data_IF_132005160536
#
_entry.id   IF_132005160536
#
_cell.length_a   1.000
_cell.length_b   1.000
_cell.length_c   1.000
_cell.angle_alpha   90.00
_cell.angle_beta   90.00
_cell.angle_gamma   90.00
#
_symmetry.space_group_name_H-M   'P 1'
#
loop_
_entity.id
_entity.type
_entity.pdbx_description
1 polymer ?
#
# COMPACT_ATOMS: atom_id res chain seq x y z
N UNK A 1 18.44 8.70 -17.41
CA UNK A 1 19.09 9.45 -16.76
C UNK A 1 18.77 10.05 -15.66
N UNK A 2 18.37 9.73 -14.37
CA UNK A 2 17.58 10.28 -12.95
C UNK A 2 18.71 11.80 -13.05
N UNK A 3 18.55 12.97 -12.62
CA UNK A 3 18.87 13.76 -12.06
C UNK A 3 19.34 13.07 -10.65
N UNK A 4 20.27 13.35 -9.94
CA UNK A 4 20.86 13.26 -8.32
C UNK A 4 20.25 14.22 -7.89
N UNK A 5 19.21 14.23 -7.63
CA UNK A 5 18.21 15.58 -6.23
C UNK A 5 19.73 15.76 -5.17
N UNK A 6 20.45 16.58 -5.16
CA UNK A 6 21.48 16.80 -4.29
C UNK A 6 20.11 16.74 -2.97
N UNK A 7 21.30 15.74 -2.05
CA UNK A 7 20.55 15.35 -0.25
C UNK A 7 21.27 16.64 0.13
N UNK A 8 20.21 17.94 0.38
CA UNK A 8 20.40 18.97 1.03
C UNK A 8 20.31 18.21 2.49
N UNK A 9 21.58 18.19 2.98
CA UNK A 9 21.73 18.02 4.61
C UNK A 9 20.32 18.09 5.44
N UNK A 10 19.12 17.77 5.50
CA UNK A 10 18.25 18.62 5.92
C UNK A 10 19.11 18.86 7.39
N UNK A 11 19.23 19.89 7.70
CA UNK A 11 20.36 20.02 9.00
C UNK A 11 19.34 19.63 10.12
N UNK A 12 20.17 18.79 10.69
CA UNK A 12 19.80 17.70 12.33
C UNK A 12 19.10 19.46 13.42
N UNK A 13 17.65 19.27 13.17
CA UNK A 13 16.65 20.45 13.78
C UNK A 13 16.94 19.94 14.79
N UNK A 14 17.04 20.93 15.87
CA UNK A 14 16.81 20.28 17.51
C UNK A 14 15.74 19.73 17.44
N UNK A 15 15.99 18.26 18.83
CA UNK A 15 14.52 17.18 18.89
C UNK A 15 13.35 17.41 18.64
N UNK A 16 13.17 19.00 19.39
CA UNK A 16 11.61 19.28 18.82
C UNK A 16 11.44 19.53 17.46
N UNK A 17 12.05 19.89 16.35
CA UNK A 17 11.81 19.79 15.01
C UNK A 17 11.74 17.95 14.41
N UNK A 18 12.54 17.46 14.85
CA UNK A 18 12.36 16.08 14.58
C UNK A 18 11.04 15.13 14.92
N UNK A 19 10.61 15.69 16.02
CA UNK A 19 10.05 15.32 16.80
C UNK A 19 8.34 15.37 15.90
N UNK A 20 8.86 16.61 15.80
CA UNK A 20 7.40 17.37 15.12
C UNK A 20 7.15 17.34 13.63
N UNK A 21 8.40 16.83 12.59
CA UNK A 21 8.70 15.86 11.47
C UNK A 21 7.95 14.51 11.70
N UNK A 22 8.41 13.95 12.85
CA UNK A 22 7.57 12.49 12.82
C UNK A 22 6.48 12.30 13.10
N UNK A 23 5.61 12.99 14.02
CA UNK A 23 4.46 13.30 14.35
C UNK A 23 3.62 13.42 13.00
N UNK A 24 4.27 14.87 12.27
CA UNK A 24 3.15 14.79 11.17
C UNK A 24 3.49 13.35 10.01
N UNK A 25 4.33 13.17 10.03
CA UNK A 25 4.37 11.40 9.27
C UNK A 25 3.74 10.64 9.68
N UNK A 26 3.99 10.80 10.72
CA UNK A 26 2.96 9.64 11.30
C UNK A 26 1.00 10.14 11.51
N UNK A 27 1.09 10.88 11.49
CA UNK A 27 -0.38 11.92 11.17
C UNK A 27 -0.82 11.38 9.99
N UNK A 28 -0.35 11.90 8.80
CA UNK A 28 -0.10 11.81 7.58
C UNK A 28 -0.52 10.09 7.05
N UNK A 29 0.41 9.07 7.53
CA UNK A 29 0.37 8.06 7.13
C UNK A 29 -1.17 7.26 8.02
N UNK A 30 -0.83 7.53 9.63
CA UNK A 30 -2.50 6.88 9.96
C UNK A 30 -3.76 7.41 9.74
N UNK A 31 -4.02 9.23 9.68
CA UNK A 31 -5.18 9.68 8.84
C UNK A 31 -5.64 9.66 7.76
N UNK A 32 -4.66 9.58 6.86
CA UNK A 32 -4.43 9.60 4.94
C UNK A 32 -5.10 7.81 5.35
N UNK A 33 -4.68 6.97 5.70
CA UNK A 33 -4.92 5.10 5.14
C UNK A 33 -6.32 4.80 6.00
N UNK A 34 -6.19 5.71 7.29
CA UNK A 34 -7.55 5.23 7.89
C UNK A 34 -8.72 6.04 7.14
N UNK A 35 -8.33 7.22 6.54
CA UNK A 35 -9.66 7.63 5.55
C UNK A 35 -10.13 6.82 3.72
N UNK A 36 -9.00 6.62 3.57
CA UNK A 36 -8.26 6.33 1.78
C UNK A 36 -8.88 4.50 2.36
N UNK A 37 -8.72 4.08 2.89
CA UNK A 37 -8.84 2.18 3.29
C UNK A 37 -9.71 1.48 4.41
N UNK A 38 -9.17 1.81 5.91
CA UNK A 38 -9.39 1.61 6.54
C UNK A 38 -10.97 1.56 6.61
N UNK A 39 -11.04 2.83 6.56
CA UNK A 39 -13.02 3.45 7.16
C UNK A 39 -13.24 2.36 5.81
N UNK A 40 -13.17 2.53 4.58
CA UNK A 40 -14.11 1.85 3.44
C UNK A 40 -14.10 0.53 3.93
N UNK A 41 -12.92 -0.19 3.49
CA UNK A 41 -13.26 -1.33 4.20
C UNK A 41 -13.38 -2.42 4.96
N UNK A 42 -13.18 -1.53 6.12
CA UNK A 42 -14.03 -2.22 7.40
C UNK A 42 -15.45 -1.86 7.33
N UNK A 43 -15.86 -0.57 7.06
CA UNK A 43 -17.63 -0.84 6.20
C UNK A 43 -18.25 -1.40 6.01
N UNK A 44 -17.10 -1.97 4.50
CA UNK A 44 -17.38 -3.19 3.79
C UNK A 44 -17.39 -4.50 4.03
N UNK A 45 -16.52 -4.52 5.12
CA UNK A 45 -16.37 -6.05 5.99
C UNK A 45 -17.53 -6.31 6.56
N UNK A 46 -18.13 -5.09 7.56
CA UNK A 46 -18.91 -5.23 8.27
C UNK A 46 -20.19 -5.33 7.62
N UNK A 47 -20.22 -4.52 6.78
CA UNK A 47 -21.66 -5.07 5.84
C UNK A 47 -22.12 -6.06 4.86
N UNK A 48 -21.13 -6.39 4.58
CA UNK A 48 -20.58 -8.23 3.86
C UNK A 48 -21.31 -9.65 5.16
N UNK A 49 -20.66 -9.27 6.49
CA UNK A 49 -20.60 -10.04 7.51
C UNK A 49 -22.20 -10.21 7.98
N UNK A 50 -22.56 -9.03 8.19
CA UNK A 50 -23.84 -8.72 8.60
C UNK A 50 -25.35 -9.21 7.74
N UNK A 51 -25.14 -9.18 6.24
CA UNK A 51 -25.92 -9.34 4.95
C UNK A 51 -26.09 -10.64 4.29
N UNK A 52 -24.42 -11.02 4.29
CA UNK A 52 -24.44 -12.21 3.89
C UNK A 52 -24.17 -11.90 2.10
N UNK A 53 -24.41 -10.82 1.76
CA UNK A 53 -24.52 -9.78 0.33
C UNK A 53 -23.57 -9.43 -0.04
N UNK A 54 -22.93 -9.30 -0.94
CA UNK A 54 -21.79 -8.56 -1.73
C UNK A 54 -22.31 -7.68 -2.53
N UNK A 55 -22.79 -6.31 -2.34
CA UNK A 55 -23.19 -5.49 -2.72
C UNK A 55 -22.38 -4.52 -4.00
N UNK A 56 -21.06 -5.40 -3.85
CA UNK A 56 -20.33 -4.70 -5.25
C UNK A 56 -20.75 -5.03 -6.52
N UNK A 57 -21.33 -4.53 -7.55
CA UNK A 57 -20.84 -4.62 -8.68
C UNK A 57 -19.63 -4.92 -9.23
N UNK A 58 -19.04 -5.80 -10.32
CA UNK A 58 -18.25 -5.53 -11.35
C UNK A 58 -18.13 -4.27 -11.91
N UNK A 59 -16.53 -4.02 -11.59
CA UNK A 59 -15.97 -2.75 -12.20
C UNK A 59 -15.84 -2.84 -13.85
N UNK A 60 -15.78 -3.96 -14.20
CA UNK A 60 -15.81 -4.65 -15.52
C UNK A 60 -17.37 -4.37 -16.58
N UNK A 61 -18.37 -4.37 -15.77
CA UNK A 61 -19.83 -3.79 -16.15
C UNK A 61 -20.27 -2.73 -15.91
N UNK A 62 -19.05 -1.73 -15.25
CA UNK A 62 -19.56 0.05 -15.13
C UNK A 62 -20.21 0.59 -16.71
N UNK A 63 -20.93 1.08 -16.87
CA UNK A 63 -21.38 1.54 -18.13
C UNK A 63 -22.22 0.48 -19.07
N UNK A 64 -22.59 -0.45 -18.32
CA UNK A 64 -23.48 -1.46 -19.14
C UNK A 64 -22.89 -2.23 -19.76
N UNK A 65 -21.46 -2.14 -19.67
CA UNK A 65 -20.67 -3.27 -20.83
C UNK A 65 -20.72 -4.90 -20.35
N UNK A 66 -21.08 -5.72 -21.49
CA UNK A 66 -21.34 -6.91 -21.24
C UNK A 66 -19.97 -7.97 -22.07
N UNK A 67 -19.88 -8.42 -21.54
CA UNK A 67 -18.49 -9.63 -23.02
C UNK A 67 -19.20 -9.78 -23.81
N UNK A 68 -18.17 -9.54 -24.85
CA UNK A 68 -18.60 -9.28 -26.39
C UNK A 68 -18.80 -8.38 -27.00
N UNK A 69 -19.37 -7.18 -26.19
CA UNK A 69 -19.30 -6.17 -26.88
C UNK A 69 -18.52 -5.28 -27.61
N UNK A 70 -19.24 -4.49 -28.85
CA UNK A 70 -17.95 -4.25 -29.64
C UNK A 70 -17.07 -2.69 -28.84
N UNK A 71 -16.13 -2.61 -29.09
CA UNK A 71 -15.25 -1.53 -28.19
C UNK A 71 -15.91 -0.42 -28.60
N UNK A 72 -16.32 0.59 -27.55
CA UNK A 72 -16.87 2.06 -27.81
C UNK A 72 -16.09 3.05 -27.14
N UNK A 73 -15.88 4.32 -27.62
CA UNK A 73 -15.11 5.31 -26.71
C UNK A 73 -16.27 5.73 -25.67
N UNK A 74 -17.49 5.57 -25.37
CA UNK A 74 -18.62 5.79 -23.85
C UNK A 74 -17.51 4.29 -23.28
N UNK A 75 -17.99 3.03 -23.40
CA UNK A 75 -17.02 2.14 -22.49
C UNK A 75 -15.80 2.73 -22.27
N UNK A 76 -15.09 3.29 -22.94
CA UNK A 76 -13.32 3.78 -22.46
C UNK A 76 -13.73 4.99 -21.78
N UNK A 77 -14.53 5.80 -21.69
CA UNK A 77 -14.59 6.93 -20.87
C UNK A 77 -15.25 6.17 -19.48
N UNK A 78 -16.38 5.55 -19.43
CA UNK A 78 -16.89 5.65 -18.10
C UNK A 78 -16.17 4.23 -17.21
N UNK A 79 -15.29 3.45 -17.87
CA UNK A 79 -14.12 2.55 -17.03
C UNK A 79 -13.22 3.18 -16.51
N UNK A 80 -12.62 4.15 -17.36
CA UNK A 80 -11.63 4.86 -17.22
C UNK A 80 -12.47 6.33 -16.20
N UNK A 81 -13.33 6.78 -16.17
CA UNK A 81 -13.80 7.54 -14.68
C UNK A 81 -13.93 7.23 -13.42
N UNK A 82 -14.27 5.82 -13.52
CA UNK A 82 -15.09 4.75 -12.59
C UNK A 82 -13.10 4.41 -11.83
N UNK A 83 -12.48 3.70 -12.61
CA UNK A 83 -11.30 3.21 -12.20
C UNK A 83 -10.45 4.10 -11.30
N UNK A 84 -10.38 5.55 -11.79
CA UNK A 84 -9.61 6.97 -11.86
C UNK A 84 -10.56 7.17 -10.15
N UNK A 85 -11.56 7.23 -10.02
CA UNK A 85 -12.64 8.06 -9.00
C UNK A 85 -11.89 6.81 -7.85
N UNK A 86 -11.73 5.63 -8.55
CA UNK A 86 -11.40 4.16 -7.09
C UNK A 86 -10.59 4.67 -6.74
N UNK A 87 -9.08 4.79 -7.37
CA UNK A 87 -7.90 4.47 -6.99
C UNK A 87 -7.03 6.10 -6.66
N UNK A 88 -7.98 7.25 -7.11
CA UNK A 88 -6.88 8.68 -6.83
C UNK A 88 -6.76 8.66 -5.49
N UNK A 89 -7.94 8.70 -4.38
CA UNK A 89 -7.21 8.50 -3.23
C UNK A 89 -6.37 8.45 -2.36
N UNK A 90 -5.92 6.79 -2.86
CA UNK A 90 -5.17 6.07 -2.46
C UNK A 90 -3.58 6.52 -2.86
N UNK A 91 -3.85 6.81 -4.53
CA UNK A 91 -2.60 7.91 -5.16
C UNK A 91 -2.19 9.10 -4.33
N UNK A 92 -2.61 9.88 -3.86
CA UNK A 92 -2.63 10.86 -2.93
C UNK A 92 -2.42 10.54 -1.85
N UNK A 93 -2.79 9.42 -1.50
CA UNK A 93 -2.37 9.69 -0.01
C UNK A 93 -0.65 8.72 -0.02
N UNK A 94 -0.13 7.71 -0.88
CA UNK A 94 0.95 7.32 -1.00
C UNK A 94 1.82 8.15 -1.22
N UNK A 95 1.51 9.61 -1.91
CA UNK A 95 2.50 9.89 -2.59
C UNK A 95 2.55 11.19 -1.30
N UNK A 96 1.52 11.49 -0.42
CA UNK A 96 2.01 12.20 0.43
C UNK A 96 3.14 11.42 1.11
N UNK A 97 2.56 10.05 1.90
CA UNK A 97 3.18 9.26 2.67
C UNK A 97 5.08 9.29 1.88
N UNK A 98 5.28 9.19 0.89
CA UNK A 98 6.30 8.78 0.34
C UNK A 98 7.10 10.13 0.68
N UNK A 99 7.01 11.37 -0.01
CA UNK A 99 7.39 12.61 0.29
C UNK A 99 7.64 13.05 1.99
N UNK A 100 6.17 12.50 2.81
CA UNK A 100 6.56 13.06 4.29
C UNK A 100 7.97 11.87 4.75
N UNK A 101 8.37 10.77 4.40
CA UNK A 101 9.65 9.77 4.48
C UNK A 101 10.63 10.32 4.14
N UNK A 102 10.16 11.41 2.88
CA UNK A 102 11.67 11.57 2.57
C UNK A 102 11.69 13.04 3.30
N UNK A 103 11.29 13.85 3.70
CA UNK A 103 11.24 15.46 3.72
C UNK A 103 11.10 15.44 5.39
N UNK A 104 10.55 14.68 6.32
CA UNK A 104 10.30 14.26 7.39
C UNK A 104 10.75 13.74 8.66
N UNK A 105 11.50 12.34 8.00
CA UNK A 105 11.94 11.29 8.80
C UNK A 105 13.59 11.48 8.81
N UNK A 106 13.94 11.10 9.83
CA UNK A 106 15.63 11.00 10.18
C UNK A 106 16.18 9.64 9.70
N UNK A 107 17.03 9.88 8.44
CA UNK A 107 17.69 9.03 7.52
C UNK A 107 17.89 7.63 8.53
N UNK A 108 18.13 8.05 9.87
CA UNK A 108 18.91 6.75 10.62
C UNK A 108 17.73 6.28 11.22
N UNK A 109 16.52 6.72 11.73
CA UNK A 109 15.44 5.76 12.13
C UNK A 109 15.17 4.64 11.30
N UNK A 110 14.71 4.76 9.80
CA UNK A 110 14.63 3.76 8.83
C UNK A 110 15.26 2.87 9.07
N UNK A 111 16.62 2.59 8.79
CA UNK A 111 17.64 1.60 8.93
C UNK A 111 17.41 0.74 10.11
N UNK A 112 17.42 1.62 11.24
CA UNK A 112 17.22 0.34 12.84
C UNK A 112 16.08 -0.12 12.65
N UNK A 113 14.99 0.66 12.22
CA UNK A 113 13.26 -0.01 12.29
C UNK A 113 13.47 -2.00 11.65
N UNK A 114 13.91 -1.11 9.90
CA UNK A 114 13.68 -2.46 8.98
C UNK A 114 14.70 -3.37 8.73
N UNK A 115 16.06 -2.53 8.44
CA UNK A 115 17.12 -3.53 8.76
C UNK A 115 17.81 -4.32 9.92
N UNK A 116 17.43 -5.88 10.07
CA UNK A 116 17.11 -7.16 11.26
C UNK A 116 18.84 -7.63 10.54
N UNK A 117 19.14 -8.08 11.97
CA UNK A 117 20.05 -9.55 11.51
C UNK A 117 19.42 -10.30 10.76
N UNK A 118 19.75 -10.46 9.21
CA UNK A 118 19.32 -11.31 8.04
C UNK A 118 18.57 -10.74 7.10
N UNK A 119 18.56 -11.97 5.97
CA UNK A 119 17.77 -11.33 4.99
C UNK A 119 16.66 -11.61 5.20
N UNK A 120 15.92 -12.84 5.59
CA UNK A 120 14.16 -13.20 6.43
C UNK A 120 13.55 -12.44 7.16
N UNK A 121 14.78 -12.20 8.47
CA UNK A 121 14.23 -10.89 9.79
C UNK A 121 13.85 -9.38 8.88
N UNK A 122 15.09 -9.38 7.65
CA UNK A 122 14.67 -7.86 7.02
C UNK A 122 13.09 -7.52 6.49
N UNK A 123 13.25 -8.77 5.16
CA UNK A 123 12.07 -9.42 4.55
C UNK A 123 10.77 -9.09 5.31
N UNK A 124 10.74 -10.12 6.81
CA UNK A 124 9.53 -9.84 7.40
C UNK A 124 9.65 -8.29 7.98
N UNK A 125 10.36 -7.78 8.46
CA UNK A 125 10.50 -6.81 8.75
C UNK A 125 9.66 -5.38 7.81
N UNK A 126 10.23 -5.51 6.37
CA UNK A 126 9.50 -4.88 5.54
C UNK A 126 8.21 -5.13 5.05
N UNK A 127 7.36 -6.89 4.90
CA UNK A 127 6.45 -7.13 4.30
C UNK A 127 5.64 -6.58 5.23
N UNK A 128 5.66 -6.53 6.70
CA UNK A 128 4.87 -6.36 8.29
C UNK A 128 5.14 -4.96 7.77
N UNK A 129 5.85 -4.24 7.60
CA UNK A 129 5.28 -2.48 7.61
C UNK A 129 4.51 -2.36 6.24
N UNK A 130 4.35 -3.10 5.51
CA UNK A 130 3.54 -2.95 4.18
C UNK A 130 2.26 -3.33 4.27
N UNK A 131 1.80 -4.58 5.11
CA UNK A 131 0.20 -4.74 5.66
C UNK A 131 -0.55 -3.45 5.58
N UNK A 132 0.16 -2.55 6.50
CA UNK A 132 -1.17 -2.02 6.59
C UNK A 132 -1.94 -0.42 5.69
N UNK A 133 -1.08 -0.69 5.25
CA UNK A 133 -0.94 0.08 3.64
C UNK A 133 -2.32 0.11 2.81
N UNK A 134 -2.16 -1.62 2.49
CA UNK A 134 -3.01 -2.43 1.62
C UNK A 134 -3.18 -1.63 0.32
N UNK A 135 -1.74 -1.66 -0.68
CA UNK A 135 -1.53 -0.26 -1.41
C UNK A 135 -1.36 -1.26 -2.81
N UNK A 136 -2.10 -0.71 -3.53
CA UNK A 136 -1.15 -1.24 -5.31
C UNK A 136 0.56 -1.67 -5.25
N UNK A 137 1.04 -2.46 -6.01
CA UNK A 137 2.34 -1.88 -6.50
C UNK A 137 2.93 -0.84 -6.74
N UNK A 138 1.84 -0.07 -7.79
CA UNK A 138 2.06 1.21 -8.21
C UNK A 138 2.04 1.65 -7.62
N UNK A 139 1.19 2.07 -6.24
CA UNK A 139 1.43 2.80 -5.00
C UNK A 139 2.32 3.23 -4.36
N UNK A 140 2.28 1.65 -3.95
CA UNK A 140 3.46 0.90 -2.98
C UNK A 140 4.98 1.60 -3.60
N UNK A 141 5.22 1.38 -5.16
CA UNK A 141 6.52 1.67 -5.12
C UNK A 141 7.28 3.40 -4.79
N UNK A 142 6.63 4.06 -4.98
CA UNK A 142 7.37 6.02 -4.88
C UNK A 142 7.86 5.41 -3.39
N UNK A 143 6.89 5.27 -2.29
CA UNK A 143 7.47 4.50 -0.87
C UNK A 143 8.40 3.70 -0.82
N UNK A 144 8.42 2.56 -1.29
CA UNK A 144 9.52 1.74 -1.62
C UNK A 144 10.81 1.97 -1.99
N UNK A 145 10.97 2.65 -3.11
CA UNK A 145 12.09 4.06 -3.66
C UNK A 145 13.02 4.86 -2.67
N UNK A 146 11.67 5.88 -2.00
CA UNK A 146 12.20 6.42 -0.85
C UNK A 146 13.00 5.49 0.06
N UNK A 147 12.38 4.46 0.61
CA UNK A 147 12.92 3.72 1.53
C UNK A 147 14.20 3.20 1.53
N UNK A 148 14.44 3.03 -0.16
CA UNK A 148 16.02 2.04 -0.42
C UNK A 148 16.72 3.53 -0.60
N UNK A 149 16.45 4.98 -0.60
CA UNK A 149 17.34 5.72 -0.73
C UNK A 149 17.68 6.11 0.77
N UNK A 150 16.71 5.69 1.58
CA UNK A 150 17.06 5.91 3.15
C UNK A 150 18.07 4.98 3.67
N UNK A 151 18.61 4.14 2.77
CA UNK A 151 19.61 2.88 3.51
C UNK A 151 18.89 1.60 3.92
N UNK A 152 17.74 1.47 3.86
CA UNK A 152 17.10 0.13 3.98
C UNK A 152 17.41 -0.77 3.25
N UNK A 153 17.41 -2.30 3.61
CA UNK A 153 18.04 -3.04 2.81
C UNK A 153 17.14 -3.46 1.52
N UNK A 154 18.14 -4.29 0.45
CA UNK A 154 17.18 -5.02 -0.63
C UNK A 154 15.77 -5.30 -0.43
N UNK A 155 15.81 -6.39 0.67
CA UNK A 155 15.42 -7.52 1.16
C UNK A 155 13.76 -7.17 2.03
N UNK A 156 14.38 -5.93 2.72
CA UNK A 156 12.99 -5.25 3.40
C UNK A 156 12.07 -4.77 2.31
N UNK A 157 12.99 -3.54 1.67
CA UNK A 157 11.81 -2.71 0.80
C UNK A 157 11.63 -3.68 -0.30
N UNK A 158 11.80 -4.49 -0.84
CA UNK A 158 11.31 -5.71 -2.07
C UNK A 158 9.81 -6.61 -1.24
N UNK A 159 10.45 -6.91 0.24
CA UNK A 159 9.28 -7.23 1.10
C UNK A 159 8.33 -6.30 1.25
N UNK A 160 8.31 -4.94 1.61
CA UNK A 160 7.28 -3.88 1.52
C UNK A 160 6.95 -3.47 0.54
N UNK A 161 7.14 -4.08 -0.93
CA UNK A 161 6.54 -3.51 -1.72
C UNK A 161 5.62 -5.11 -2.23
N UNK A 162 6.11 -6.14 -2.06
CA UNK A 162 5.61 -7.60 -2.30
C UNK A 162 4.17 -7.68 -1.12
N UNK A 163 4.78 -7.32 0.16
CA UNK A 163 3.47 -7.58 1.08
C UNK A 163 2.56 -6.87 0.80
N UNK A 164 2.72 -5.41 0.08
CA UNK A 164 1.44 -4.34 0.00
C UNK A 164 0.16 -5.29 -0.30
N UNK A 165 0.30 -5.82 -2.10
CA UNK A 165 -0.53 -6.71 -2.34
C UNK A 165 -1.22 -7.88 -1.74
N UNK A 166 0.83 -8.73 -1.59
CA UNK A 166 0.10 -10.19 -1.24
C UNK A 166 -0.45 -10.49 -0.30
N UNK A 167 0.17 -9.79 0.39
CA UNK A 167 -0.36 -9.79 2.18
C UNK A 167 -1.70 -8.68 2.69
N UNK A 168 -2.49 -8.13 1.60
CA UNK A 168 -3.57 -7.28 1.97
C UNK A 168 -4.00 -7.67 2.87
N UNK A 169 -4.35 -7.35 3.62
CA UNK A 169 -5.36 -8.06 4.38
C UNK A 169 -6.93 -7.81 4.16
N UNK A 170 -7.36 -6.53 3.63
CA UNK A 170 -8.66 -6.40 3.37
C UNK A 170 -9.10 -7.46 2.41
N UNK A 171 -8.18 -8.06 0.86
CA UNK A 171 -8.15 -9.01 0.40
C UNK A 171 -8.24 -10.28 0.96
N UNK A 172 -7.36 -10.32 1.77
CA UNK A 172 -7.49 -11.70 2.03
C UNK A 172 -8.52 -12.10 3.68
N UNK A 173 -9.51 -11.10 3.90
CA UNK A 173 -10.76 -10.84 4.54
C UNK A 173 -11.83 -11.03 3.64
N UNK A 174 -11.45 -10.50 2.62
CA UNK A 174 -12.70 -10.71 1.42
C UNK A 174 -12.68 -12.08 1.00
N UNK A 175 -11.62 -13.00 0.71
CA UNK A 175 -11.18 -13.82 -0.44
C UNK A 175 -12.24 -15.18 0.51
N UNK A 176 -11.96 -14.53 2.30
CA UNK A 176 -12.68 -15.66 3.29
C UNK A 176 -13.90 -15.59 2.99
N UNK A 177 -14.38 -14.72 3.07
CA UNK A 177 -16.04 -14.86 3.30
C UNK A 177 -16.61 -15.15 1.84
N UNK A 178 -15.85 -14.99 0.91
CA UNK A 178 -16.71 -14.97 -0.78
C UNK A 178 -16.01 -16.37 -1.35
N UNK A 179 -14.82 -16.55 -0.77
CA UNK A 179 -14.49 -17.75 -1.40
C UNK A 179 -13.83 -18.97 -1.13
N UNK A 180 -13.31 -20.06 -1.21
CA UNK A 180 -13.13 -21.30 -0.20
C UNK A 180 -12.44 -21.17 0.57
N UNK A 181 -12.56 -21.44 1.73
CA UNK A 181 -10.85 -21.07 2.66
C UNK A 181 -9.64 -21.11 2.28
N UNK A 182 -9.39 -22.64 1.09
CA UNK A 182 -8.72 -22.90 0.40
C UNK A 182 -7.59 -22.10 -0.25
N UNK A 183 -8.59 -21.14 -0.69
CA UNK A 183 -8.17 -19.76 -1.67
C UNK A 183 -7.17 -18.47 -0.79
N UNK A 184 -8.02 -18.55 0.52
CA UNK A 184 -7.47 -17.65 0.92
C UNK A 184 -5.89 -18.35 1.82
N UNK A 185 -5.70 -19.72 2.32
CA UNK A 185 -4.63 -20.15 2.58
C UNK A 185 -3.39 -20.47 1.55
N UNK A 186 -4.15 -20.49 0.49
CA UNK A 186 -2.80 -20.41 -0.57
C UNK A 186 -2.30 -18.86 -1.23
N UNK A 187 -3.43 -17.84 -0.89
CA UNK A 187 -2.81 -16.45 -0.88
C UNK A 187 -1.97 -16.34 0.26
N UNK A 188 -2.32 -16.76 1.63
CA UNK A 188 -1.48 -16.39 2.09
C UNK A 188 0.01 -17.05 2.35
N UNK A 189 -0.01 -18.51 2.12
CA UNK A 189 1.00 -18.94 2.06
C UNK A 189 2.26 -18.83 1.25
N UNK A 190 1.61 -18.36 -0.31
CA UNK A 190 2.30 -18.20 -1.32
C UNK A 190 2.38 -16.71 -1.21
N UNK A 191 1.77 -15.69 -0.72
CA UNK A 191 2.16 -14.33 -0.35
C UNK A 191 3.36 -14.56 0.75
N UNK A 192 3.16 -15.08 2.05
CA UNK A 192 3.99 -14.97 2.75
C UNK A 192 5.78 -16.11 2.34
N UNK A 193 5.60 -16.93 1.54
CA UNK A 193 6.81 -17.50 0.71
C UNK A 193 7.04 -16.80 0.18
N UNK A 194 6.66 -15.98 -1.10
CA UNK A 194 7.09 -14.74 -1.78
C UNK A 194 7.58 -13.53 -1.25
N UNK A 195 7.00 -12.79 0.26
CA UNK A 195 7.33 -12.23 0.33
C UNK A 195 8.66 -12.43 1.46
N UNK A 196 8.93 -13.53 1.99
CA UNK A 196 9.82 -13.48 2.43
C UNK A 196 10.97 -14.27 1.90
N UNK A 197 11.16 -14.53 0.66
CA UNK A 197 12.17 -15.19 -0.31
C UNK A 197 12.52 -14.14 -1.17
N UNK A 198 12.77 -12.68 -0.70
CA UNK A 198 13.26 -12.11 -1.50
C UNK A 198 14.60 -11.63 -1.03
#
# INVERSE_FOLDING_TARGET
MAMPLEGNAIHSGGRRTVAVGVVVAATLFTAGLLWAKWLPYVAKAATAHRTRHWAGSSMLAVGGVHAGDRPTWHAAATFFHAYVSSIWPALVVALLISASVQALLPPRWLPRALNRRGLISSALAGGAAGMPSMMCTCCAAPVAVTLRRNGITPAAAVAYWLGNPLLNPAVLVFLFFVAPWQWTLTRLVVGVATVLGV
#
